data_IF_217540462294
#
_entry.id   IF_217540462294
#
_cell.length_a   1.000
_cell.length_b   1.000
_cell.length_c   1.000
_cell.angle_alpha   90.00
_cell.angle_beta   90.00
_cell.angle_gamma   90.00
#
_symmetry.space_group_name_H-M   'P 1'
#
loop_
_entity.id
_entity.type
_entity.pdbx_description
1 polymer ?
#
# COMPACT_ATOMS: atom_id res chain seq x y z
N UNK A 1 11.31 -27.12 -10.67
CA UNK A 1 10.83 -25.50 -9.67
C UNK A 1 11.02 -26.15 -8.56
N UNK A 2 11.78 -25.07 -7.91
CA UNK A 2 12.29 -25.03 -6.78
C UNK A 2 11.12 -24.05 -5.43
N UNK A 3 11.57 -25.02 -4.39
CA UNK A 3 10.41 -24.48 -3.10
C UNK A 3 11.11 -24.17 -2.17
N UNK A 4 10.37 -23.58 -1.41
CA UNK A 4 10.87 -23.46 -0.22
C UNK A 4 11.92 -21.83 0.12
N UNK A 5 11.23 -20.50 0.50
CA UNK A 5 11.85 -19.35 1.15
C UNK A 5 10.97 -18.25 0.95
N UNK A 6 9.50 -17.87 1.45
CA UNK A 6 8.60 -17.15 1.19
C UNK A 6 7.62 -17.59 0.32
N UNK A 7 6.65 -16.52 0.57
CA UNK A 7 5.24 -16.83 -0.34
C UNK A 7 4.62 -17.71 -1.52
N UNK A 8 3.80 -18.17 -1.77
CA UNK A 8 3.50 -19.01 -2.66
C UNK A 8 3.21 -18.56 -3.39
N UNK A 9 3.68 -18.75 -4.98
CA UNK A 9 3.09 -17.42 -5.93
C UNK A 9 0.69 -17.91 -6.21
N UNK A 10 0.83 -18.75 -5.68
CA UNK A 10 -0.98 -19.01 -5.44
C UNK A 10 -1.67 -17.94 -5.05
N UNK A 11 -1.14 -18.23 -3.71
CA UNK A 11 -1.75 -16.92 -2.23
C UNK A 11 -1.58 -15.32 -3.04
N UNK A 12 -0.74 -15.30 -4.21
CA UNK A 12 -0.27 -13.97 -4.01
C UNK A 12 -1.56 -13.01 -4.25
N UNK A 13 -2.71 -13.35 -4.92
CA UNK A 13 -3.99 -12.12 -4.99
C UNK A 13 -4.75 -11.98 -3.60
N UNK A 14 -4.50 -13.41 -2.78
CA UNK A 14 -5.08 -13.14 -1.09
C UNK A 14 -4.05 -12.22 -0.57
N UNK A 15 -3.18 -12.52 -0.25
CA UNK A 15 -1.97 -11.78 -0.07
C UNK A 15 -2.50 -10.19 -0.61
N UNK A 16 -2.60 -9.92 -1.93
CA UNK A 16 -2.79 -8.44 -2.16
C UNK A 16 -4.02 -7.86 -1.95
N UNK A 17 -4.90 -8.72 -0.81
CA UNK A 17 -6.36 -7.99 -0.46
C UNK A 17 -5.56 -7.78 1.08
N UNK A 18 -4.96 -9.20 1.66
CA UNK A 18 -4.94 -8.60 3.41
C UNK A 18 -4.08 -7.72 3.46
N UNK A 19 -3.02 -7.06 2.38
CA UNK A 19 -1.87 -5.83 2.53
C UNK A 19 -2.59 -4.94 2.29
N UNK A 20 -3.45 -4.62 1.15
CA UNK A 20 -4.26 -3.37 1.04
C UNK A 20 -5.11 -3.24 2.06
N UNK A 21 -5.56 -4.24 3.20
CA UNK A 21 -6.57 -4.07 4.26
C UNK A 21 -6.24 -3.95 5.05
N UNK A 22 -4.33 -3.86 5.54
CA UNK A 22 -3.56 -3.62 6.73
C UNK A 22 -4.06 -4.55 7.39
N UNK A 23 -4.68 -6.36 7.03
CA UNK A 23 -4.34 -7.50 7.67
C UNK A 23 -3.70 -8.04 7.67
N UNK A 24 -2.48 -7.95 7.22
CA UNK A 24 -1.27 -8.72 7.24
C UNK A 24 0.03 -8.44 8.45
N UNK A 25 0.01 -9.37 8.93
CA UNK A 25 1.27 -9.36 9.98
C UNK A 25 2.62 -8.94 9.42
N UNK A 26 3.27 -8.26 10.17
CA UNK A 26 4.72 -7.61 9.49
C UNK A 26 5.70 -9.04 8.91
N UNK A 27 5.64 -10.15 9.35
CA UNK A 27 6.46 -11.35 9.04
C UNK A 27 6.09 -11.67 7.69
N UNK A 28 4.99 -11.44 7.65
CA UNK A 28 4.17 -11.83 6.23
C UNK A 28 4.50 -11.08 5.14
N UNK A 29 4.20 -9.80 5.75
CA UNK A 29 3.65 -8.83 5.14
C UNK A 29 5.49 -8.64 4.46
N UNK A 30 6.80 -8.88 4.90
CA UNK A 30 7.62 -9.19 4.46
C UNK A 30 8.55 -9.75 3.58
N UNK A 31 7.54 -10.88 3.70
CA UNK A 31 7.47 -12.21 2.89
C UNK A 31 6.93 -12.03 1.52
N UNK A 32 5.70 -11.51 1.67
CA UNK A 32 4.40 -10.71 0.77
C UNK A 32 5.85 -9.91 -0.46
N UNK A 33 6.28 -8.82 0.22
CA UNK A 33 6.74 -7.90 -0.78
C UNK A 33 8.49 -8.36 -1.32
N UNK A 34 9.19 -9.63 -0.27
CA UNK A 34 10.20 -10.06 -1.29
C UNK A 34 9.78 -11.09 -1.58
N UNK A 35 8.59 -11.90 -1.91
CA UNK A 35 8.25 -12.30 -3.27
C UNK A 35 7.91 -11.72 -4.71
N UNK A 36 7.11 -10.60 -4.82
CA UNK A 36 7.06 -9.81 -5.64
C UNK A 36 8.44 -9.13 -6.15
N UNK A 37 9.45 -8.75 -5.34
CA UNK A 37 10.83 -8.23 -5.87
C UNK A 37 11.28 -9.61 -6.44
N UNK A 38 10.95 -10.63 -5.93
CA UNK A 38 11.45 -12.08 -7.13
C UNK A 38 10.71 -12.93 -8.14
N UNK A 39 9.49 -12.50 -8.01
CA UNK A 39 8.51 -12.86 -8.95
C UNK A 39 7.81 -11.87 -9.57
N UNK A 40 8.37 -11.43 -10.95
CA UNK A 40 7.98 -10.52 -11.70
C UNK A 40 6.73 -10.88 -12.13
N UNK A 41 6.03 -12.39 -12.85
CA UNK A 41 4.43 -12.84 -13.00
C UNK A 41 3.72 -12.01 -11.76
N UNK A 42 4.11 -12.27 -10.40
CA UNK A 42 3.82 -11.84 -9.49
C UNK A 42 3.40 -11.04 -9.20
N UNK A 43 4.10 -10.08 -9.56
CA UNK A 43 4.52 -8.41 -9.32
C UNK A 43 3.09 -8.02 -10.16
N UNK A 44 3.50 -8.16 -11.43
CA UNK A 44 2.44 -7.87 -12.69
C UNK A 44 1.08 -8.29 -11.94
N UNK A 45 0.62 -9.37 -11.50
CA UNK A 45 -0.61 -10.10 -11.10
C UNK A 45 -1.11 -8.89 -10.15
N UNK A 46 -0.29 -8.85 -9.14
CA UNK A 46 -0.76 -7.89 -7.87
C UNK A 46 -1.38 -6.16 -8.49
N UNK A 47 -0.42 -5.81 -9.05
CA UNK A 47 -0.28 -4.34 -9.77
C UNK A 47 -1.77 -4.64 -10.26
N UNK A 48 -2.29 -5.64 -11.00
CA UNK A 48 -3.55 -5.49 -12.07
C UNK A 48 -4.51 -5.85 -10.60
N UNK A 49 -4.53 -6.63 -10.02
CA UNK A 49 -5.40 -6.57 -8.84
C UNK A 49 -6.02 -5.57 -8.17
N UNK A 50 -4.29 -4.54 -7.83
CA UNK A 50 -4.64 -3.43 -7.20
C UNK A 50 -5.67 -2.15 -8.30
N UNK A 51 -4.98 -2.19 -9.40
CA UNK A 51 -5.39 -1.24 -10.83
C UNK A 51 -7.04 -0.90 -10.82
N UNK A 52 -7.53 -2.46 -10.62
CA UNK A 52 -9.03 -2.80 -10.70
C UNK A 52 -9.32 -2.70 -9.32
N UNK A 53 -9.17 -2.91 -8.28
CA UNK A 53 -9.85 -2.31 -7.09
C UNK A 53 -9.67 -0.74 -6.74
N UNK A 54 -9.02 -0.28 -7.31
CA UNK A 54 -8.86 1.17 -7.48
C UNK A 54 -9.93 2.02 -8.19
N UNK A 55 -10.11 1.26 -9.62
CA UNK A 55 -11.01 1.64 -10.25
C UNK A 55 -12.28 1.79 -10.03
N UNK A 56 -12.67 0.30 -9.01
CA UNK A 56 -14.06 0.30 -8.73
C UNK A 56 -14.82 0.91 -7.29
N UNK A 57 -13.62 1.62 -6.06
CA UNK A 57 -13.39 2.46 -5.26
C UNK A 57 -14.00 3.85 -5.70
N UNK A 58 -13.18 4.30 -7.07
CA UNK A 58 -13.93 5.46 -7.67
C UNK A 58 -15.02 5.53 -8.21
N UNK A 59 -15.88 4.61 -8.72
CA UNK A 59 -17.06 3.65 -9.12
C UNK A 59 -18.09 4.22 -8.49
N UNK A 60 -17.77 2.96 -7.14
CA UNK A 60 -18.94 3.33 -6.31
C UNK A 60 -19.02 3.95 -5.21
N UNK A 61 -17.86 4.87 -4.73
CA UNK A 61 -17.95 5.75 -3.54
C UNK A 61 -18.65 6.67 -3.89
N UNK A 62 -19.97 6.92 -3.22
CA UNK A 62 -20.25 7.88 -2.62
C UNK A 62 -19.66 9.13 -3.12
N UNK A 63 -19.52 10.13 -3.94
CA UNK A 63 -18.66 10.89 -3.87
C UNK A 63 -18.90 12.25 -3.10
N UNK A 64 -19.13 11.82 -1.99
CA UNK A 64 -20.25 12.59 -0.58
C UNK A 64 -18.71 13.14 -0.10
N UNK A 65 -17.93 14.54 -0.09
CA UNK A 65 -17.23 15.42 -0.02
C UNK A 65 -17.33 14.85 1.35
N UNK A 66 -15.85 14.44 2.33
CA UNK A 66 -15.65 14.74 3.63
C UNK A 66 -16.44 16.00 3.88
N UNK A 67 -16.64 16.21 5.15
CA UNK A 67 -17.14 17.20 6.15
C UNK A 67 -15.44 18.41 6.31
N UNK A 68 -15.92 19.90 5.83
CA UNK A 68 -14.60 20.35 5.59
C UNK A 68 -13.58 20.18 6.93
N UNK A 69 -14.18 20.45 8.64
CA UNK A 69 -13.88 20.30 9.58
C UNK A 69 -12.69 18.76 9.98
N UNK A 70 -13.32 18.07 9.24
CA UNK A 70 -12.74 16.87 8.85
C UNK A 70 -11.28 16.70 8.52
N UNK A 71 -12.01 17.44 7.14
CA UNK A 71 -10.15 18.07 6.41
C UNK A 71 -9.16 18.44 7.20
N UNK A 72 -9.55 20.09 7.86
CA UNK A 72 -8.68 21.22 8.55
C UNK A 72 -8.38 19.87 10.03
N UNK A 73 -8.95 19.26 10.42
CA UNK A 73 -8.27 17.90 11.41
C UNK A 73 -7.41 17.20 10.81
N UNK A 74 -7.56 16.51 9.66
CA UNK A 74 -6.40 15.77 9.32
C UNK A 74 -5.25 16.32 9.03
N UNK A 75 -5.45 17.59 8.48
CA UNK A 75 -4.21 18.94 7.99
C UNK A 75 -3.69 19.15 8.63
N UNK A 76 -4.09 19.39 9.91
CA UNK A 76 -3.31 19.29 11.32
C UNK A 76 -2.78 18.49 11.66
N UNK A 77 -3.08 17.53 11.51
CA UNK A 77 -2.60 15.90 12.00
C UNK A 77 -0.99 15.78 11.61
N UNK A 78 -1.63 15.99 9.98
CA UNK A 78 -0.10 15.50 8.97
C UNK A 78 0.81 16.39 9.52
N UNK A 79 0.92 18.27 9.45
CA UNK A 79 1.62 19.08 9.69
C UNK A 79 2.52 18.54 10.85
N UNK A 80 1.63 18.31 12.12
CA UNK A 80 2.22 17.97 13.39
C UNK A 80 3.40 16.48 13.58
N UNK A 81 2.61 15.59 12.67
CA UNK A 81 3.66 14.58 12.25
C UNK A 81 4.28 13.98 11.00
N UNK A 82 4.06 14.79 9.96
CA UNK A 82 4.99 14.48 8.96
C UNK A 82 6.01 15.65 8.32
N UNK A 83 6.54 16.67 9.48
CA UNK A 83 7.54 17.81 9.45
C UNK A 83 8.57 16.71 10.45
N UNK A 84 9.27 16.22 8.61
CA UNK A 84 10.85 16.04 9.02
C UNK A 84 11.78 16.88 8.86
N UNK A 85 12.68 16.42 9.40
CA UNK A 85 14.10 17.75 9.49
C UNK A 85 13.80 18.50 8.96
N UNK A 86 14.66 20.07 8.80
CA UNK A 86 14.61 20.82 7.63
C UNK A 86 16.09 20.40 7.08
N UNK A 87 15.77 20.16 5.70
CA UNK A 87 16.99 20.16 4.74
C UNK A 87 17.88 21.14 5.13
N UNK A 88 19.61 20.87 5.73
CA UNK A 88 19.92 22.09 5.75
C UNK A 88 20.42 22.09 3.88
N UNK A 89 20.14 22.92 3.28
CA UNK A 89 21.04 23.14 2.34
C UNK A 89 22.15 24.17 2.63
N UNK A 90 23.25 23.85 3.06
CA UNK A 90 24.62 24.72 2.96
C UNK A 90 25.31 24.55 1.61
N UNK A 91 25.20 25.89 0.95
CA UNK A 91 25.99 25.57 -0.48
C UNK A 91 27.14 26.96 -0.11
N UNK A 92 28.65 26.24 -0.69
CA UNK A 92 29.53 26.78 0.05
C UNK A 92 29.91 28.17 -1.20
#
# INVERSE_FOLDING_TARGET
MRRGMGMECKRIIEATFQSLDNEMDPETHADFEAHLERCPPCSERSRIVISYLLMFRRSDACRCAAPRDLHERVRELLRRHCSGPPSTSQSS
#
